data_IF_728808559689
#
_entry.id   IF_728808559689
#
_cell.length_a   1.000
_cell.length_b   1.000
_cell.length_c   1.000
_cell.angle_alpha   90.00
_cell.angle_beta   90.00
_cell.angle_gamma   90.00
#
_symmetry.space_group_name_H-M   'P 1'
#
loop_
_entity.id
_entity.type
_entity.pdbx_description
1 polymer ?
#
# COMPACT_ATOMS: atom_id res chain seq x y z
N UNK A 1 -3.43 3.39 2.37
CA UNK A 1 -4.48 3.79 2.05
C UNK A 1 -4.62 5.39 1.50
N UNK A 2 -5.18 5.25 0.54
CA UNK A 2 -4.92 6.60 0.40
C UNK A 2 -6.41 7.60 -0.27
N UNK A 3 -6.95 8.63 0.39
CA UNK A 3 -8.23 9.26 -0.05
C UNK A 3 -8.36 10.07 -0.72
N UNK A 4 -8.75 9.82 -2.07
CA UNK A 4 -8.59 10.87 -3.23
C UNK A 4 -9.55 12.05 -3.03
N UNK A 5 -8.74 13.23 -3.17
CA UNK A 5 -9.56 14.42 -2.91
C UNK A 5 -10.16 15.37 -4.35
N UNK A 6 -9.94 14.24 -5.65
CA UNK A 6 -9.98 15.05 -7.21
C UNK A 6 -11.40 14.75 -7.39
N UNK A 7 -12.56 14.80 -6.39
CA UNK A 7 -14.23 15.05 -6.62
C UNK A 7 -14.46 15.97 -5.32
N UNK A 8 -13.59 16.50 -4.01
CA UNK A 8 -14.56 16.76 -3.62
C UNK A 8 -14.26 18.21 -3.19
N UNK A 9 -13.57 18.79 -4.55
CA UNK A 9 -13.39 20.45 -5.08
C UNK A 9 -15.19 21.33 -5.58
N UNK A 10 -15.93 20.55 -5.24
CA UNK A 10 -17.54 21.57 -5.53
C UNK A 10 -18.11 22.01 -4.59
N UNK A 11 -17.54 22.37 -3.38
CA UNK A 11 -17.99 22.94 -2.38
C UNK A 11 -17.68 24.33 -2.03
N UNK A 12 -18.31 25.30 -1.50
CA UNK A 12 -17.91 26.38 -1.15
C UNK A 12 -17.08 26.78 0.31
N UNK A 13 -16.86 25.50 0.72
CA UNK A 13 -15.99 25.40 2.32
C UNK A 13 -15.03 24.16 1.41
N UNK A 14 -13.79 24.31 1.21
CA UNK A 14 -12.81 23.16 0.74
C UNK A 14 -12.14 22.38 2.26
N UNK A 15 -12.33 22.71 3.48
CA UNK A 15 -12.14 22.70 4.71
C UNK A 15 -13.43 21.62 4.87
N UNK A 16 -14.64 22.31 5.13
CA UNK A 16 -15.67 21.31 5.57
C UNK A 16 -15.91 20.30 4.66
N UNK A 17 -15.78 20.19 3.20
CA UNK A 17 -15.87 18.58 2.50
C UNK A 17 -15.06 18.28 2.58
N UNK A 18 -13.37 18.18 2.67
CA UNK A 18 -12.60 17.34 3.31
C UNK A 18 -12.80 16.42 4.41
N UNK A 19 -13.39 17.34 5.46
CA UNK A 19 -13.73 16.79 6.91
C UNK A 19 -15.01 15.89 6.27
N UNK A 20 -15.62 16.31 5.33
CA UNK A 20 -17.14 15.20 5.53
C UNK A 20 -16.54 13.92 4.96
N UNK A 21 -15.91 13.89 3.73
CA UNK A 21 -15.05 13.03 2.87
C UNK A 21 -14.35 12.34 4.19
N UNK A 22 -13.55 12.73 4.70
CA UNK A 22 -12.82 12.24 5.81
C UNK A 22 -13.58 11.44 6.69
N UNK A 23 -14.61 12.04 7.69
CA UNK A 23 -15.27 11.26 7.92
C UNK A 23 -16.08 9.65 7.43
N UNK A 24 -16.77 10.08 6.50
CA UNK A 24 -17.38 8.93 5.80
C UNK A 24 -16.36 7.67 5.14
N UNK A 25 -14.99 8.68 4.94
CA UNK A 25 -13.76 7.23 4.11
C UNK A 25 -13.47 6.44 5.71
N UNK A 26 -13.34 6.94 7.17
CA UNK A 26 -12.98 6.31 8.70
C UNK A 26 -13.88 5.15 8.52
N UNK A 27 -15.24 5.43 8.53
CA UNK A 27 -16.07 4.50 8.73
C UNK A 27 -16.25 3.60 7.79
N UNK A 28 -16.09 3.51 6.31
CA UNK A 28 -16.05 2.50 5.06
C UNK A 28 -14.07 1.82 5.33
N UNK A 29 -12.98 2.73 5.95
CA UNK A 29 -12.09 1.55 6.01
C UNK A 29 -12.10 1.02 7.22
N UNK A 30 -12.77 1.18 8.99
CA UNK A 30 -13.29 0.32 9.56
C UNK A 30 -13.97 -0.87 8.98
N UNK A 31 -14.93 -0.88 8.46
CA UNK A 31 -16.08 -1.82 7.75
C UNK A 31 -15.16 -2.63 6.28
N UNK A 32 -14.23 -2.08 5.66
CA UNK A 32 -13.25 -2.90 5.06
C UNK A 32 -12.10 -3.92 5.54
N UNK A 33 -11.79 -3.13 6.72
CA UNK A 33 -10.92 -3.98 7.14
C UNK A 33 -11.22 -5.09 8.02
N UNK A 34 -12.91 -5.13 8.17
CA UNK A 34 -13.52 -6.50 9.18
C UNK A 34 -13.71 -7.24 8.04
N UNK A 35 -14.13 -6.53 6.87
CA UNK A 35 -14.97 -7.13 6.05
C UNK A 35 -13.60 -8.68 5.36
N UNK A 36 -12.60 -7.57 4.68
CA UNK A 36 -11.26 -8.39 3.98
C UNK A 36 -10.38 -9.14 5.02
N UNK A 37 -10.90 -8.96 6.36
CA UNK A 37 -9.56 -9.47 7.54
C UNK A 37 -8.47 -8.74 7.32
N UNK A 38 -7.93 -7.81 6.38
CA UNK A 38 -6.83 -7.17 6.72
C UNK A 38 -6.57 -6.40 8.17
N UNK A 39 -5.02 -7.34 8.52
CA UNK A 39 -4.25 -7.19 9.64
C UNK A 39 -2.74 -6.82 9.56
N UNK A 40 -2.42 -6.01 10.18
CA UNK A 40 -0.99 -5.82 10.44
C UNK A 40 -0.75 -4.07 10.24
N UNK A 41 -0.13 -3.25 10.05
CA UNK A 41 0.19 -2.04 9.99
C UNK A 41 -0.33 -1.27 8.79
N UNK A 42 -1.34 -0.59 9.03
CA UNK A 42 -1.72 0.20 8.12
C UNK A 42 -1.78 1.55 7.98
N UNK A 43 -1.52 2.43 7.14
CA UNK A 43 -1.27 3.78 7.14
C UNK A 43 -2.55 4.92 6.16
N UNK A 44 -3.12 5.08 6.99
CA UNK A 44 -4.45 5.77 5.95
C UNK A 44 -3.87 7.27 5.48
N UNK A 45 -4.04 7.90 4.18
CA UNK A 45 -3.69 8.84 3.98
C UNK A 45 -4.74 9.83 3.52
N UNK A 46 -5.80 10.98 4.49
CA UNK A 46 -5.88 11.91 5.39
C UNK A 46 -6.35 12.87 4.33
N UNK A 47 -7.60 13.47 3.76
CA UNK A 47 -7.34 14.62 2.95
C UNK A 47 -6.86 15.59 4.16
N UNK A 48 -6.27 16.84 3.85
CA UNK A 48 -5.98 17.65 4.69
C UNK A 48 -7.06 18.86 5.18
N UNK A 49 -6.62 18.66 6.65
CA UNK A 49 -7.53 19.65 7.45
C UNK A 49 -6.76 20.62 8.02
N UNK A 50 -6.70 21.77 8.26
CA UNK A 50 -6.25 22.98 8.65
C UNK A 50 -7.13 22.92 10.38
N UNK A 51 -7.84 22.22 10.31
CA UNK A 51 -8.60 22.57 11.87
C UNK A 51 -8.48 21.35 12.67
N UNK A 52 -7.65 21.42 14.09
CA UNK A 52 -7.18 20.48 14.78
C UNK A 52 -8.29 19.63 15.36
N UNK A 53 -9.65 20.86 15.29
CA UNK A 53 -10.92 19.49 16.13
C UNK A 53 -11.34 18.66 14.83
N UNK A 54 -11.55 19.39 13.72
CA UNK A 54 -11.77 17.86 12.25
C UNK A 54 -10.95 16.96 12.22
N UNK A 55 -9.17 16.86 12.99
CA UNK A 55 -8.79 15.58 12.82
C UNK A 55 -8.99 15.07 14.46
N UNK A 56 -9.28 15.40 15.29
CA UNK A 56 -9.52 14.58 16.42
C UNK A 56 -11.19 14.25 15.89
N UNK A 57 -12.07 14.56 15.65
CA UNK A 57 -13.47 14.32 15.15
C UNK A 57 -13.58 13.52 13.87
N UNK A 58 -12.46 12.96 13.14
CA UNK A 58 -12.09 12.02 12.25
C UNK A 58 -11.34 10.80 13.43
N UNK A 59 -10.63 11.34 14.18
CA UNK A 59 -9.79 10.51 14.94
C UNK A 59 -10.92 9.62 15.59
N UNK A 60 -11.62 10.20 16.10
CA UNK A 60 -12.66 9.76 17.11
C UNK A 60 -13.93 8.79 16.40
N UNK A 61 -13.80 9.06 14.82
CA UNK A 61 -14.75 8.17 14.28
C UNK A 61 -14.11 7.14 13.96
N UNK A 62 -12.87 6.70 13.33
CA UNK A 62 -12.37 5.60 13.33
C UNK A 62 -12.03 4.80 14.16
N UNK A 63 -12.31 5.25 15.61
CA UNK A 63 -12.30 4.63 16.88
C UNK A 63 -13.09 4.04 17.24
N UNK A 64 -14.40 4.83 16.63
CA UNK A 64 -15.59 4.10 17.47
C UNK A 64 -16.17 3.17 16.23
N UNK A 65 -15.73 3.21 15.12
CA UNK A 65 -15.92 2.59 13.94
C UNK A 65 -15.32 1.14 14.06
N UNK A 66 -14.22 1.53 14.49
CA UNK A 66 -13.44 -0.20 15.23
C UNK A 66 -13.85 -0.85 16.34
N UNK A 67 -14.92 -0.28 17.34
CA UNK A 67 -15.28 -0.83 18.34
C UNK A 67 -15.90 -2.20 18.12
N UNK A 68 -16.32 -2.14 17.21
CA UNK A 68 -17.51 -3.19 16.02
C UNK A 68 -16.64 -4.42 15.82
N UNK A 69 -14.93 -4.17 16.07
CA UNK A 69 -13.83 -5.51 15.32
C UNK A 69 -13.44 -6.44 16.58
N UNK A 70 -13.40 -7.23 16.29
CA UNK A 70 -13.06 -8.69 17.03
C UNK A 70 -11.56 -8.99 17.50
N UNK A 71 -10.87 -8.32 16.32
CA UNK A 71 -9.22 -7.92 16.67
C UNK A 71 -8.81 -6.82 17.06
N UNK A 72 -7.92 -7.31 17.96
CA UNK A 72 -7.04 -6.25 18.75
C UNK A 72 -6.96 -4.46 18.16
N UNK A 73 -6.78 -3.86 17.94
CA UNK A 73 -6.72 -2.73 16.97
C UNK A 73 -6.16 -1.71 18.21
N UNK A 74 -4.73 -1.01 17.48
CA UNK A 74 -4.31 0.21 17.74
C UNK A 74 -4.21 1.27 17.00
N UNK A 75 -4.60 2.27 17.59
CA UNK A 75 -4.81 3.96 16.40
C UNK A 75 -3.77 4.42 16.73
N UNK A 76 -3.15 5.68 15.97
CA UNK A 76 -2.00 6.54 16.16
C UNK A 76 -3.35 7.87 16.34
N UNK A 77 -2.87 8.89 15.91
CA UNK A 77 -3.31 10.20 15.78
C UNK A 77 -3.38 10.39 14.53
N UNK A 78 -3.49 11.22 13.91
CA UNK A 78 -3.10 11.92 12.18
C UNK A 78 -1.96 12.84 12.71
N UNK A 79 -1.07 12.73 11.82
CA UNK A 79 0.27 13.30 11.74
C UNK A 79 0.05 14.69 11.24
N UNK A 80 1.30 16.09 11.57
CA UNK A 80 1.09 16.58 10.46
C UNK A 80 1.13 16.86 9.11
N UNK A 81 1.29 15.57 8.24
CA UNK A 81 1.39 15.13 7.16
C UNK A 81 -0.47 14.00 6.73
N UNK A 82 -1.26 14.64 7.51
CA UNK A 82 -2.65 13.73 7.37
C UNK A 82 -2.63 12.79 7.27
N UNK A 83 -1.82 11.77 7.76
CA UNK A 83 -1.59 10.20 8.27
C UNK A 83 -1.62 9.86 9.33
N UNK A 84 -2.86 8.73 9.40
CA UNK A 84 -3.60 8.09 10.31
C UNK A 84 -2.27 6.25 10.51
N UNK A 85 -1.76 5.93 11.22
CA UNK A 85 -1.56 4.90 11.12
C UNK A 85 -2.23 4.12 12.25
N UNK A 86 -2.82 2.57 11.99
CA UNK A 86 -2.88 1.87 12.99
C UNK A 86 -2.29 0.49 12.54
N UNK A 87 -2.69 -0.28 13.92
CA UNK A 87 -2.37 -1.95 14.16
C UNK A 87 -3.52 -2.66 14.43
N UNK A 88 -3.55 -3.80 12.93
CA UNK A 88 -4.78 -4.19 14.04
C UNK A 88 -4.04 -5.73 13.65
N UNK A 89 -4.62 -6.68 14.76
CA UNK A 89 -3.86 -8.33 14.64
C UNK A 89 -4.76 -8.94 14.10
N UNK A 90 -3.67 -9.39 13.16
CA UNK A 90 -3.87 -10.80 12.37
C UNK A 90 -5.10 -11.78 12.91
N UNK A 91 -6.18 -12.02 12.69
CA UNK A 91 -6.85 -13.30 13.28
C UNK A 91 -6.50 -14.57 12.00
N UNK A 92 -6.27 -14.42 11.32
CA UNK A 92 -6.62 -15.44 10.09
C UNK A 92 -5.89 -14.90 8.78
N UNK A 93 -5.33 -15.76 7.79
CA UNK A 93 -4.80 -15.14 6.66
C UNK A 93 -6.08 -14.74 5.88
N UNK A 94 -5.72 -13.05 5.23
CA UNK A 94 -6.79 -12.39 4.47
C UNK A 94 -7.68 -13.03 3.40
N UNK A 95 -8.93 -12.56 2.86
CA UNK A 95 -9.45 -12.75 1.83
C UNK A 95 -8.33 -13.27 0.54
N UNK A 96 -7.78 -12.34 0.26
CA UNK A 96 -6.87 -12.15 -0.83
C UNK A 96 -5.96 -13.32 -1.23
N UNK A 97 -5.11 -13.50 0.41
CA UNK A 97 -3.79 -14.78 0.68
C UNK A 97 -4.64 -15.97 0.57
N UNK A 98 -6.24 -16.06 1.24
CA UNK A 98 -6.77 -17.88 0.82
C UNK A 98 -7.25 -17.99 -0.46
N UNK A 99 -6.79 -16.94 -0.87
CA UNK A 99 -8.30 -17.35 -2.65
C UNK A 99 -6.72 -17.33 -3.81
N UNK A 100 -5.73 -16.55 -3.51
CA UNK A 100 -4.76 -16.11 -4.91
C UNK A 100 -3.11 -16.81 -4.19
N UNK A 101 -2.42 -16.83 -5.10
CA UNK A 101 -1.20 -17.60 -5.17
C UNK A 101 -0.10 -16.18 -6.08
N UNK A 102 0.74 -16.08 -4.91
CA UNK A 102 2.21 -14.91 -5.46
C UNK A 102 2.29 -15.27 -6.94
N UNK A 103 2.34 -14.57 -8.07
CA UNK A 103 2.77 -14.98 -9.47
C UNK A 103 3.81 -15.35 -9.68
N UNK A 104 4.47 -16.60 -9.55
CA UNK A 104 5.47 -17.10 -10.07
C UNK A 104 6.66 -16.18 -11.05
N UNK A 105 6.20 -15.33 -11.85
CA UNK A 105 7.02 -14.32 -12.74
C UNK A 105 6.97 -12.97 -11.96
N UNK A 106 6.43 -12.73 -11.53
CA UNK A 106 6.69 -11.12 -11.03
C UNK A 106 6.20 -11.02 -8.78
N UNK A 107 6.68 -11.98 -8.72
CA UNK A 107 6.46 -12.55 -7.02
C UNK A 107 5.71 -11.33 -6.27
N UNK A 108 4.40 -11.19 -6.48
CA UNK A 108 3.77 -9.88 -5.88
C UNK A 108 3.89 -8.57 -6.66
N UNK A 109 5.14 -8.34 -7.03
CA UNK A 109 5.37 -6.66 -7.69
C UNK A 109 4.10 -6.50 -9.15
N UNK A 110 3.93 -7.02 -9.29
CA UNK A 110 2.54 -6.42 -10.50
C UNK A 110 3.75 -5.72 -11.23
N UNK A 111 4.76 -5.52 -11.41
CA UNK A 111 5.87 -5.63 -12.69
C UNK A 111 7.02 -6.36 -12.78
N UNK A 112 7.46 -6.89 -14.43
CA UNK A 112 8.52 -7.42 -15.06
C UNK A 112 8.94 -6.08 -15.66
N UNK A 113 10.62 -7.23 -15.39
CA UNK A 113 11.93 -6.27 -16.05
C UNK A 113 11.31 -6.35 -17.70
N UNK A 114 11.15 -4.89 -18.42
CA UNK A 114 11.56 -5.18 -20.30
C UNK A 114 12.54 -5.61 -20.68
N UNK A 115 12.15 -6.59 -21.74
CA UNK A 115 13.51 -6.88 -22.82
C UNK A 115 14.82 -6.20 -22.28
N UNK A 116 14.87 -4.97 -23.26
CA UNK A 116 15.82 -3.96 -22.93
C UNK A 116 16.48 -3.85 -21.49
N UNK A 117 15.84 -3.58 -20.35
CA UNK A 117 16.22 -3.46 -19.34
C UNK A 117 17.17 -5.25 -18.99
N UNK A 118 16.58 -5.89 -19.23
CA UNK A 118 16.70 -7.78 -18.83
C UNK A 118 18.49 -7.52 -19.71
N UNK A 119 18.09 -6.89 -21.26
CA UNK A 119 19.53 -7.48 -21.33
C UNK A 119 20.60 -6.86 -21.26
N UNK A 120 20.51 -5.04 -21.00
CA UNK A 120 21.75 -4.54 -19.96
C UNK A 120 21.79 -4.94 -18.31
N UNK A 121 21.55 -5.48 -18.28
CA UNK A 121 21.36 -6.63 -17.12
C UNK A 121 22.49 -7.64 -17.00
N UNK A 122 22.13 -8.50 -17.92
CA UNK A 122 22.58 -9.64 -18.72
C UNK A 122 24.31 -9.26 -19.01
N UNK A 123 24.23 -8.42 -20.35
CA UNK A 123 25.51 -7.95 -20.54
C UNK A 123 26.00 -8.07 -19.32
N UNK A 124 25.94 -6.63 -18.08
CA UNK A 124 26.76 -6.20 -17.30
C UNK A 124 27.11 -7.56 -16.39
N UNK A 125 26.58 -8.22 -16.24
CA UNK A 125 26.60 -10.15 -15.18
C UNK A 125 27.49 -10.90 -16.01
N UNK A 126 27.73 -10.64 -17.48
CA UNK A 126 28.21 -11.32 -18.46
C UNK A 126 30.03 -10.44 -18.27
N UNK A 127 29.64 -9.57 -18.35
CA UNK A 127 30.87 -8.59 -18.27
C UNK A 127 31.72 -8.87 -16.76
N UNK A 128 31.28 -8.69 -15.75
CA UNK A 128 31.92 -9.02 -13.89
C UNK A 128 32.35 -10.61 -14.51
N UNK A 129 31.31 -11.29 -15.24
CA UNK A 129 32.38 -12.86 -14.99
C UNK A 129 33.71 -12.77 -15.76
N UNK A 130 33.23 -12.38 -17.36
CA UNK A 130 34.43 -12.37 -17.75
C UNK A 130 35.36 -11.81 -17.42
N UNK A 131 35.21 -10.65 -16.79
CA UNK A 131 36.61 -9.95 -15.76
C UNK A 131 37.26 -10.68 -14.36
N UNK A 132 36.38 -11.90 -14.13
CA UNK A 132 37.47 -13.05 -12.95
C UNK A 132 38.20 -13.46 -13.63
N UNK A 133 39.85 -13.84 -13.22
CA UNK A 133 40.73 -14.26 -13.62
C UNK A 133 40.90 -15.98 -13.85
N UNK A 134 39.78 -16.14 -13.43
CA UNK A 134 39.63 -17.94 -13.40
C UNK A 134 38.33 -18.08 -14.43
N UNK A 135 38.20 -17.55 -15.09
CA UNK A 135 36.69 -17.87 -15.87
C UNK A 135 37.08 -17.39 -17.60
N UNK A 136 37.14 -19.02 -18.36
CA UNK A 136 37.78 -19.55 -19.25
C UNK A 136 36.76 -19.65 -20.50
N UNK A 137 35.14 -19.44 -20.00
CA UNK A 137 33.67 -19.51 -20.58
C UNK A 137 33.22 -18.75 -20.34
N UNK A 138 32.02 -17.92 -20.43
CA UNK A 138 30.93 -17.75 -20.13
C UNK A 138 29.74 -18.22 -21.20
N UNK A 139 28.50 -19.55 -20.83
CA UNK A 139 27.75 -19.41 -21.60
C UNK A 139 26.50 -18.95 -20.88
N UNK A 140 25.74 -18.48 -21.55
CA UNK A 140 24.17 -17.51 -21.04
C UNK A 140 23.11 -17.83 -21.78
N UNK A 141 21.75 -18.59 -21.11
CA UNK A 141 20.58 -18.62 -21.37
C UNK A 141 19.81 -17.81 -21.21
N UNK A 142 19.56 -17.39 -22.56
CA UNK A 142 18.14 -16.13 -22.58
C UNK A 142 17.30 -16.55 -22.99
N UNK A 143 15.72 -16.52 -23.06
CA UNK A 143 14.50 -16.29 -24.09
C UNK A 143 14.67 -15.63 -25.18
N UNK A 144 14.31 -16.20 -25.92
CA UNK A 144 14.62 -15.59 -27.56
C UNK A 144 14.57 -14.15 -28.08
N UNK A 145 13.49 -13.66 -27.14
CA UNK A 145 13.11 -12.51 -26.99
C UNK A 145 14.27 -11.38 -27.05
N UNK A 146 15.00 -11.84 -26.03
CA UNK A 146 16.34 -11.31 -25.57
C UNK A 146 17.95 -11.54 -25.95
N UNK A 147 18.05 -12.13 -26.43
CA UNK A 147 19.30 -12.85 -27.61
C UNK A 147 19.52 -12.04 -28.59
#
# INVERSE_FOLDING_TARGET
IDINSARATKGGDIEETAFNTNLEAAEEIARQLRIRDVGGLVVVDFIDMDSPRHQREVEDRIRDAMKLDRARVQIGRISRFGLLELSRQRLRPSLGESSAHVCPRCHGQGRIRGVESLSLSILRLIEEQAMNDNTGQVVVQVPTEVA
#
